data_IF_223464252996
#
_entry.id   IF_223464252996
#
_cell.length_a   1.000
_cell.length_b   1.000
_cell.length_c   1.000
_cell.angle_alpha   90.00
_cell.angle_beta   90.00
_cell.angle_gamma   90.00
#
_symmetry.space_group_name_H-M   'P 1'
#
loop_
_entity.id
_entity.type
_entity.pdbx_description
1 polymer ?
#
# COMPACT_ATOMS: atom_id res chain seq x y z
N UNK A 1 17.13 -19.75 7.04
CA UNK A 1 16.26 -18.76 6.48
C UNK A 1 14.59 -19.50 6.95
N UNK A 2 14.65 -20.42 5.91
CA UNK A 2 13.18 -21.01 6.42
C UNK A 2 12.60 -21.43 7.45
N UNK A 3 13.20 -22.40 7.98
CA UNK A 3 13.38 -23.49 9.26
C UNK A 3 13.06 -21.80 10.46
N UNK A 4 14.02 -21.08 10.23
CA UNK A 4 14.15 -19.68 11.42
C UNK A 4 12.64 -18.89 11.05
N UNK A 5 11.98 -18.58 9.77
CA UNK A 5 11.12 -17.95 9.54
C UNK A 5 9.93 -18.72 10.39
N UNK A 6 9.31 -20.13 9.97
CA UNK A 6 8.75 -20.89 10.53
C UNK A 6 8.78 -20.54 11.83
N UNK A 7 9.84 -20.92 12.55
CA UNK A 7 9.83 -20.79 13.98
C UNK A 7 9.08 -19.57 14.88
N UNK A 8 9.58 -18.74 14.32
CA UNK A 8 9.26 -17.32 14.80
C UNK A 8 7.78 -17.11 14.30
N UNK A 9 7.16 -17.14 13.02
CA UNK A 9 5.82 -17.17 12.96
C UNK A 9 5.20 -17.69 13.84
N UNK A 10 5.41 -19.44 14.31
CA UNK A 10 4.85 -20.16 15.11
C UNK A 10 4.85 -19.62 16.86
N UNK A 11 6.19 -18.92 17.35
CA UNK A 11 6.64 -18.20 18.52
C UNK A 11 5.54 -17.01 18.91
N UNK A 12 5.32 -16.05 17.71
CA UNK A 12 4.91 -14.88 17.67
C UNK A 12 3.08 -15.55 17.75
N UNK A 13 2.76 -16.54 16.91
CA UNK A 13 0.78 -17.12 17.14
C UNK A 13 0.78 -17.50 18.36
N UNK A 14 1.92 -18.15 19.20
CA UNK A 14 1.52 -18.88 20.30
C UNK A 14 1.68 -17.76 21.75
N UNK A 15 2.71 -16.54 21.37
CA UNK A 15 2.52 -15.60 22.36
C UNK A 15 1.64 -14.74 22.60
N UNK A 16 0.93 -13.84 21.40
CA UNK A 16 0.24 -13.07 21.34
C UNK A 16 -0.99 -13.28 20.26
N UNK A 17 -1.56 -14.48 20.09
CA UNK A 17 -2.66 -15.17 19.73
C UNK A 17 -2.91 -14.60 18.16
N UNK A 18 -2.38 -14.22 17.31
CA UNK A 18 -2.09 -13.27 16.25
C UNK A 18 -1.47 -14.30 14.93
N UNK A 19 -2.20 -14.20 13.71
CA UNK A 19 -0.77 -14.81 12.87
C UNK A 19 -0.01 -13.74 12.37
N UNK A 20 1.14 -13.93 12.08
CA UNK A 20 2.17 -12.93 11.68
C UNK A 20 2.07 -13.43 9.99
N UNK A 21 1.83 -12.25 9.13
CA UNK A 21 0.95 -11.79 7.82
C UNK A 21 2.05 -11.23 6.98
N UNK A 22 3.05 -10.58 7.85
CA UNK A 22 4.00 -9.47 7.20
C UNK A 22 5.35 -9.43 7.72
N UNK A 23 6.26 -9.11 7.52
CA UNK A 23 7.36 -9.34 8.00
C UNK A 23 8.47 -7.94 7.63
N UNK A 24 9.14 -7.63 8.77
CA UNK A 24 10.23 -6.82 8.78
C UNK A 24 11.76 -7.52 9.88
N UNK A 25 12.55 -7.51 9.33
CA UNK A 25 13.89 -7.80 9.53
C UNK A 25 14.20 -7.21 10.02
N UNK A 26 15.56 -7.76 10.91
CA UNK A 26 17.04 -6.81 11.29
C UNK A 26 17.91 -6.57 10.28
N UNK A 27 18.07 -5.34 10.92
CA UNK A 27 19.30 -5.13 9.99
C UNK A 27 19.57 -4.79 8.08
N UNK A 28 18.35 -5.05 7.81
CA UNK A 28 18.52 -5.12 5.93
C UNK A 28 19.34 -6.48 5.70
N UNK A 29 19.10 -7.16 6.21
CA UNK A 29 19.58 -8.64 6.02
C UNK A 29 19.06 -9.16 4.84
N UNK A 30 19.41 -9.69 3.70
CA UNK A 30 18.59 -10.29 2.63
C UNK A 30 18.96 -11.96 2.52
N UNK A 31 18.15 -13.12 1.90
CA UNK A 31 18.57 -14.48 2.24
C UNK A 31 18.73 -14.00 0.44
N UNK A 32 19.98 -14.33 -0.13
CA UNK A 32 20.24 -14.36 -1.52
C UNK A 32 20.29 -15.81 -2.57
N UNK A 33 20.22 -16.40 -1.28
CA UNK A 33 20.28 -18.05 -1.72
C UNK A 33 18.74 -18.73 -2.10
N UNK A 34 18.34 -19.33 -2.80
CA UNK A 34 17.01 -20.07 -2.57
C UNK A 34 17.34 -21.65 -2.23
N UNK A 35 16.33 -22.55 -2.11
CA UNK A 35 16.29 -23.63 -1.43
C UNK A 35 17.36 -24.92 -1.72
N UNK A 36 18.04 -24.32 -3.32
CA UNK A 36 18.46 -25.38 -3.45
C UNK A 36 20.28 -24.72 -3.52
N UNK A 37 20.18 -23.69 -2.84
CA UNK A 37 21.39 -23.03 -2.34
C UNK A 37 21.95 -22.12 -3.57
N UNK A 38 21.26 -21.65 -4.82
CA UNK A 38 21.24 -21.05 -6.02
C UNK A 38 21.39 -19.86 -5.51
N UNK A 39 22.24 -18.88 -6.12
CA UNK A 39 21.83 -17.22 -6.08
C UNK A 39 20.90 -16.82 -6.67
N UNK A 40 19.36 -16.25 -6.24
CA UNK A 40 18.37 -15.76 -6.25
C UNK A 40 18.07 -14.52 -5.42
N UNK A 41 17.92 -13.14 -6.12
CA UNK A 41 17.52 -12.23 -5.43
C UNK A 41 16.33 -12.43 -5.07
N UNK A 42 15.16 -12.91 -5.44
CA UNK A 42 14.02 -12.96 -4.89
C UNK A 42 13.98 -14.36 -3.83
N UNK A 43 15.09 -14.65 -3.60
CA UNK A 43 14.64 -15.85 -2.34
C UNK A 43 14.41 -15.52 -1.26
N UNK A 44 14.99 -14.42 -0.37
CA UNK A 44 14.00 -14.23 1.03
C UNK A 44 12.36 -14.35 0.30
N UNK A 45 12.17 -13.70 -0.27
CA UNK A 45 10.51 -12.77 -0.63
C UNK A 45 9.83 -14.52 -1.03
N UNK A 46 10.37 -15.12 -1.71
CA UNK A 46 10.02 -16.87 -2.09
C UNK A 46 9.73 -17.94 -0.69
N UNK A 47 10.89 -17.58 0.12
CA UNK A 47 10.79 -18.69 1.34
C UNK A 47 9.60 -17.68 2.04
N UNK A 48 9.45 -16.08 2.36
CA UNK A 48 8.19 -15.61 2.85
C UNK A 48 7.09 -15.88 2.10
N UNK A 49 6.95 -15.80 1.02
CA UNK A 49 5.98 -16.32 0.42
C UNK A 49 5.05 -17.71 0.43
N UNK A 50 6.46 -18.34 0.57
CA UNK A 50 5.93 -20.06 0.63
C UNK A 50 5.69 -20.61 2.06
N UNK A 51 5.95 -19.90 3.28
CA UNK A 51 5.48 -19.37 4.54
C UNK A 51 3.86 -18.68 5.04
N UNK A 52 3.41 -17.97 3.91
CA UNK A 52 1.96 -17.42 3.85
C UNK A 52 2.27 -15.85 4.00
N UNK A 53 3.34 -15.79 4.08
CA UNK A 53 3.30 -14.04 4.67
C UNK A 53 3.06 -13.06 3.21
N UNK A 54 2.51 -11.84 2.94
CA UNK A 54 1.48 -11.30 2.05
C UNK A 54 2.13 -10.43 1.90
N UNK A 55 2.77 -9.72 2.90
CA UNK A 55 3.36 -8.27 2.78
C UNK A 55 5.04 -8.16 3.34
N UNK A 56 6.05 -8.54 3.28
CA UNK A 56 7.79 -8.01 3.15
C UNK A 56 7.52 -5.90 3.02
N UNK A 57 8.12 -5.91 4.34
CA UNK A 57 8.37 -4.83 4.59
C UNK A 57 9.81 -4.36 4.84
N UNK A 58 10.68 -4.94 4.82
CA UNK A 58 12.51 -4.86 4.73
C UNK A 58 13.30 -3.49 4.35
N UNK A 59 12.61 -3.47 2.67
CA UNK A 59 13.38 -2.35 2.46
C UNK A 59 13.09 -1.12 3.02
N UNK A 60 14.47 -0.10 3.55
CA UNK A 60 14.28 0.87 4.27
C UNK A 60 15.32 2.07 3.33
N UNK A 61 14.84 3.32 2.82
CA UNK A 61 15.39 4.00 3.04
C UNK A 61 16.55 4.49 3.94
N UNK A 62 17.88 4.32 3.67
CA UNK A 62 19.15 4.55 4.59
C UNK A 62 20.28 4.99 3.38
N UNK A 63 20.94 5.91 3.79
CA UNK A 63 21.65 6.59 2.80
C UNK A 63 23.15 7.38 3.29
N UNK A 64 23.01 7.50 4.93
CA UNK A 64 24.02 8.11 5.45
C UNK A 64 25.34 7.56 5.30
N UNK A 65 25.89 8.39 4.92
CA UNK A 65 27.64 8.47 4.11
C UNK A 65 27.62 7.40 2.78
N UNK A 66 26.33 7.26 2.30
CA UNK A 66 26.48 6.98 1.17
C UNK A 66 27.64 7.44 0.56
N UNK A 67 28.45 6.66 -0.88
CA UNK A 67 29.86 7.48 -1.36
C UNK A 67 29.11 8.07 -2.95
N UNK A 68 27.61 7.74 -2.48
CA UNK A 68 26.61 8.30 -3.73
C UNK A 68 25.96 9.47 -3.94
N UNK A 69 26.28 9.43 -2.50
CA UNK A 69 25.12 11.17 -1.89
C UNK A 69 23.62 10.48 -1.38
N UNK A 70 23.34 11.91 -1.09
CA UNK A 70 21.95 10.92 -0.99
C UNK A 70 21.13 11.05 -2.53
N UNK A 71 20.83 9.71 -2.47
CA UNK A 71 20.47 9.24 -3.97
C UNK A 71 18.71 9.62 -4.33
N UNK A 72 17.82 10.22 -3.33
CA UNK A 72 16.38 10.56 -2.89
C UNK A 72 16.54 11.77 -2.99
N UNK A 73 17.56 13.10 -2.92
CA UNK A 73 17.71 14.20 -2.68
C UNK A 73 17.85 14.19 -1.24
N UNK A 74 17.67 15.78 -0.86
CA UNK A 74 18.13 16.15 0.41
C UNK A 74 17.28 15.24 1.63
N UNK A 75 17.44 15.42 2.48
CA UNK A 75 16.94 14.93 3.99
C UNK A 75 15.73 15.67 4.36
N UNK A 76 14.78 15.12 4.92
CA UNK A 76 13.99 15.96 5.36
C UNK A 76 12.75 16.12 4.13
N UNK A 77 12.01 17.03 4.22
CA UNK A 77 10.89 17.30 3.66
C UNK A 77 10.82 17.14 1.65
N UNK A 78 12.18 16.55 1.20
CA UNK A 78 12.87 16.38 -0.74
C UNK A 78 12.89 15.05 -0.46
N UNK A 79 13.00 14.64 0.49
CA UNK A 79 13.00 12.91 0.04
C UNK A 79 12.14 11.85 -0.86
N UNK A 80 12.85 11.75 -1.32
CA UNK A 80 11.76 10.64 -2.37
C UNK A 80 11.34 9.54 -1.97
N UNK A 81 10.62 8.42 -3.10
CA UNK A 81 10.32 7.27 -2.56
C UNK A 81 11.55 6.04 -3.41
N UNK A 82 12.31 5.54 -3.24
CA UNK A 82 13.29 4.55 -3.13
C UNK A 82 12.77 3.71 -4.78
N UNK A 83 11.43 3.48 -4.50
CA UNK A 83 11.16 2.85 -5.80
C UNK A 83 9.88 3.44 -6.42
N UNK A 84 10.43 4.43 -6.85
CA UNK A 84 9.89 5.63 -7.87
C UNK A 84 8.03 6.08 -7.12
N UNK A 85 7.42 5.22 -6.09
CA UNK A 85 6.36 5.41 -5.96
C UNK A 85 6.28 4.95 -4.14
N UNK A 86 5.27 5.19 -3.63
CA UNK A 86 4.72 4.28 -2.46
C UNK A 86 3.38 3.59 -2.22
N UNK A 87 3.37 2.98 -3.79
CA UNK A 87 2.33 2.36 -4.05
C UNK A 87 3.33 0.79 -3.53
N UNK A 88 2.66 -0.66 -2.97
CA UNK A 88 2.89 -1.47 -2.45
C UNK A 88 2.89 -2.65 -4.25
N UNK A 89 4.21 -3.31 -4.36
CA UNK A 89 4.18 -4.02 -5.71
C UNK A 89 4.80 -5.34 -4.93
N UNK A 90 4.45 -6.64 -6.50
CA UNK A 90 4.91 -7.21 -5.96
C UNK A 90 6.29 -7.96 -6.43
N UNK A 91 7.19 -8.63 -5.81
CA UNK A 91 8.41 -8.99 -6.34
C UNK A 91 8.02 -9.76 -7.33
N UNK A 92 9.27 -10.14 -8.10
CA UNK A 92 9.16 -11.05 -9.44
C UNK A 92 10.66 -11.76 -9.35
N UNK A 93 10.48 -12.95 -9.21
CA UNK A 93 11.85 -13.48 -9.60
C UNK A 93 12.90 -13.60 -10.72
N UNK A 94 13.79 -13.89 -10.97
CA UNK A 94 14.93 -13.54 -12.00
C UNK A 94 14.40 -14.05 -13.37
N UNK A 95 13.37 -15.17 -13.67
CA UNK A 95 12.63 -15.37 -14.49
C UNK A 95 11.35 -14.18 -14.86
N UNK A 96 11.06 -13.06 -14.27
CA UNK A 96 9.95 -12.31 -14.21
C UNK A 96 8.68 -13.00 -13.74
N UNK A 97 8.97 -14.54 -13.01
CA UNK A 97 7.52 -14.56 -12.46
C UNK A 97 7.26 -14.13 -11.26
N UNK A 98 6.07 -13.94 -11.00
CA UNK A 98 5.75 -12.72 -9.99
C UNK A 98 5.68 -13.93 -8.72
N UNK A 99 6.28 -13.74 -7.49
CA UNK A 99 5.88 -14.29 -6.15
C UNK A 99 5.03 -13.96 -5.44
N UNK A 100 4.08 -13.94 -4.87
CA UNK A 100 2.43 -14.26 -4.33
C UNK A 100 3.10 -13.71 -2.79
N UNK A 101 3.73 -12.61 -2.49
CA UNK A 101 3.76 -11.33 -1.78
C UNK A 101 4.12 -10.21 -1.99
N UNK A 102 3.92 -9.21 -1.25
CA UNK A 102 4.20 -7.70 -1.85
C UNK A 102 4.75 -7.37 -1.17
N UNK A 103 5.74 -6.21 -1.52
CA UNK A 103 6.81 -5.27 -1.33
C UNK A 103 6.03 -4.10 -0.95
N UNK A 104 6.20 -3.56 0.57
CA UNK A 104 6.28 -2.10 1.02
C UNK A 104 7.25 -1.31 1.45
N UNK A 105 8.09 -0.37 0.76
CA UNK A 105 8.82 0.11 0.92
C UNK A 105 8.59 1.36 2.91
N UNK A 106 9.80 0.85 3.57
CA UNK A 106 10.41 2.14 4.50
C UNK A 106 10.56 3.20 4.29
N UNK A 107 9.29 4.10 3.89
CA UNK A 107 9.96 5.53 3.16
C UNK A 107 10.16 6.45 4.10
N UNK A 108 10.42 6.42 5.69
CA UNK A 108 10.63 7.23 6.61
C UNK A 108 11.26 6.02 7.60
N UNK A 109 12.51 6.25 7.87
CA UNK A 109 13.46 5.24 8.58
C UNK A 109 14.21 6.64 10.28
N UNK A 110 13.77 6.57 11.45
CA UNK A 110 14.57 6.90 12.59
C UNK A 110 15.83 6.73 12.23
N UNK A 111 16.51 5.82 12.10
CA UNK A 111 17.74 5.84 12.35
C UNK A 111 18.65 6.62 11.52
N UNK A 112 18.33 7.12 10.26
CA UNK A 112 18.21 7.98 8.98
C UNK A 112 18.26 9.33 9.72
N UNK A 113 17.95 9.08 10.74
CA UNK A 113 18.05 10.55 11.08
C UNK A 113 18.41 10.66 12.60
N UNK A 114 18.25 9.59 13.39
CA UNK A 114 18.69 9.86 14.82
C UNK A 114 19.86 9.69 14.81
N UNK A 115 21.13 9.28 13.72
CA UNK A 115 22.98 9.37 13.84
C UNK A 115 22.96 10.72 13.55
N UNK A 116 22.23 11.51 12.40
CA UNK A 116 22.37 13.05 12.30
C UNK A 116 21.38 13.74 13.52
N UNK A 117 21.28 13.10 14.91
CA UNK A 117 20.14 14.13 15.94
C UNK A 117 19.38 14.46 15.39
N UNK A 118 18.59 14.79 14.15
CA UNK A 118 17.67 15.41 13.33
C UNK A 118 16.53 15.52 13.38
N UNK A 119 15.78 15.25 14.55
CA UNK A 119 14.49 15.15 14.89
C UNK A 119 13.19 15.56 14.06
N UNK A 120 13.77 16.57 13.95
CA UNK A 120 12.84 17.48 13.15
C UNK A 120 13.06 17.29 11.24
N UNK A 121 13.94 16.74 10.81
CA UNK A 121 14.41 15.92 9.47
C UNK A 121 13.36 14.72 9.42
N UNK A 122 13.32 14.09 10.36
CA UNK A 122 12.42 12.93 10.65
C UNK A 122 10.90 13.47 10.22
N UNK A 123 10.81 13.78 11.22
CA UNK A 123 9.05 14.59 10.71
C UNK A 123 8.86 15.24 9.44
N UNK A 124 9.44 15.86 9.09
CA UNK A 124 9.74 16.57 7.35
C UNK A 124 9.88 16.13 6.78
N UNK A 125 10.41 14.59 6.79
CA UNK A 125 10.36 13.66 5.75
C UNK A 125 8.90 13.04 5.23
N UNK A 126 8.66 12.25 6.44
CA UNK A 126 7.15 11.97 6.02
C UNK A 126 6.36 13.62 5.74
N UNK A 127 6.54 14.37 6.61
CA UNK A 127 5.20 15.74 5.97
C UNK A 127 5.25 15.81 4.09
N UNK A 128 6.77 15.81 4.20
CA UNK A 128 7.07 16.10 2.22
C UNK A 128 6.61 14.96 1.34
N UNK A 129 6.56 13.56 2.17
CA UNK A 129 6.18 12.48 1.18
C UNK A 129 4.71 12.22 1.42
N UNK A 130 3.77 12.56 2.47
CA UNK A 130 2.71 13.08 2.32
C UNK A 130 1.97 14.87 1.76
N UNK A 131 2.34 15.77 2.28
CA UNK A 131 2.02 16.63 0.95
C UNK A 131 2.48 16.54 -0.42
N UNK A 132 3.51 15.49 -0.78
CA UNK A 132 3.18 15.42 -2.56
C UNK A 132 2.08 14.04 -2.76
N UNK A 133 1.80 13.12 -1.75
CA UNK A 133 0.74 12.65 -1.86
C UNK A 133 -0.44 12.62 -1.64
N UNK A 134 -1.00 13.89 -1.31
CA UNK A 134 -2.26 14.85 -1.35
C UNK A 134 -1.98 16.01 -2.03
N UNK A 135 -1.52 16.54 -2.49
CA UNK A 135 -1.41 18.05 -3.12
C UNK A 135 -0.62 17.71 -4.99
N UNK A 136 0.04 16.66 -5.08
CA UNK A 136 0.48 16.44 -6.34
C UNK A 136 -0.54 15.21 -6.83
N UNK A 137 -1.15 14.40 -6.24
CA UNK A 137 -1.77 13.78 -6.49
C UNK A 137 -1.36 12.36 -7.05
N UNK A 138 -0.12 12.05 -6.58
CA UNK A 138 0.40 10.23 -6.56
C UNK A 138 0.25 10.06 -5.43
N UNK A 139 -1.06 9.61 -4.99
CA UNK A 139 -0.85 8.50 -3.96
C UNK A 139 -0.17 7.48 -3.60
N UNK A 140 0.13 7.83 -2.39
CA UNK A 140 0.53 6.98 -1.63
C UNK A 140 0.97 6.57 -0.18
N UNK A 141 1.16 4.84 -0.22
CA UNK A 141 1.22 4.65 1.47
C UNK A 141 2.78 5.04 2.08
N UNK A 142 2.70 5.43 3.06
CA UNK A 142 3.49 6.06 3.40
C UNK A 142 3.73 5.46 4.71
N UNK A 143 5.11 4.56 5.14
CA UNK A 143 5.44 3.48 6.32
C UNK A 143 6.24 4.46 7.00
N UNK A 144 6.26 4.00 8.02
CA UNK A 144 7.30 4.79 8.99
C UNK A 144 7.63 3.12 9.88
N UNK A 145 9.38 3.35 10.21
CA UNK A 145 10.12 2.30 10.88
C UNK A 145 11.19 3.01 11.71
N UNK A 146 10.70 3.01 13.12
CA UNK A 146 11.12 3.32 14.27
C UNK A 146 11.84 2.24 15.31
N UNK A 147 12.24 2.33 16.40
CA UNK A 147 12.44 1.38 17.01
C UNK A 147 12.17 2.21 18.38
N UNK A 148 12.15 1.53 19.51
CA UNK A 148 12.18 1.21 20.67
C UNK A 148 13.47 1.73 21.25
N UNK A 149 14.51 1.64 21.20
CA UNK A 149 16.03 1.77 21.33
C UNK A 149 16.05 3.23 21.34
N UNK A 150 15.49 3.71 20.31
CA UNK A 150 15.46 5.08 19.79
C UNK A 150 14.39 6.22 20.17
N UNK A 151 13.56 5.50 21.26
CA UNK A 151 12.20 6.20 21.80
C UNK A 151 12.47 7.67 22.10
N UNK A 152 13.60 8.60 22.60
CA UNK A 152 13.36 9.48 23.08
C UNK A 152 13.51 10.74 21.77
N UNK A 153 14.20 9.80 20.76
CA UNK A 153 14.65 10.32 19.69
C UNK A 153 12.98 10.46 18.64
N UNK A 154 12.41 9.42 18.71
CA UNK A 154 11.17 8.76 17.80
C UNK A 154 9.76 9.49 18.23
N UNK A 155 9.71 9.55 19.49
CA UNK A 155 8.79 10.01 20.22
C UNK A 155 7.87 10.99 19.75
N UNK A 156 8.62 12.48 19.86
CA UNK A 156 8.16 13.93 19.77
C UNK A 156 7.70 13.71 18.02
N UNK A 157 8.64 13.43 16.96
CA UNK A 157 8.11 13.18 15.81
C UNK A 157 7.13 12.12 15.58
N UNK A 158 7.29 11.16 16.01
CA UNK A 158 5.94 10.13 15.52
C UNK A 158 4.25 10.99 15.80
N UNK A 159 4.48 11.60 17.09
CA UNK A 159 3.71 12.35 17.68
C UNK A 159 3.08 13.46 16.89
N UNK A 160 4.23 14.03 16.38
CA UNK A 160 3.52 15.27 15.11
C UNK A 160 3.45 14.31 13.44
N UNK A 161 3.60 13.05 13.46
CA UNK A 161 3.29 12.33 12.22
C UNK A 161 1.87 11.93 12.34
N UNK A 162 1.32 11.59 13.68
CA UNK A 162 -0.25 11.28 14.19
C UNK A 162 -0.99 12.53 14.00
N UNK A 163 -0.58 13.42 14.55
CA UNK A 163 -1.33 15.01 14.34
C UNK A 163 -1.69 15.39 13.02
N UNK A 164 -0.71 15.42 12.12
CA UNK A 164 -0.72 15.74 10.66
C UNK A 164 -1.73 14.65 10.08
N UNK A 165 -1.52 13.64 10.44
CA UNK A 165 -2.44 12.54 9.90
C UNK A 165 -3.92 12.82 10.06
N UNK A 166 -4.35 12.89 11.29
CA UNK A 166 -5.84 13.20 11.78
C UNK A 166 -6.34 14.64 11.53
N UNK A 167 -5.55 15.88 11.50
CA UNK A 167 -5.57 17.17 10.70
C UNK A 167 -6.17 17.13 9.08
N UNK A 168 -5.27 16.05 8.70
CA UNK A 168 -5.81 15.80 6.97
C UNK A 168 -6.87 14.32 6.55
N UNK A 169 -6.97 14.39 7.69
CA UNK A 169 -8.05 12.92 7.41
C UNK A 169 -7.54 11.81 6.99
N UNK A 170 -5.88 11.68 7.14
CA UNK A 170 -5.34 10.23 6.49
C UNK A 170 -5.51 9.09 7.54
N UNK A 171 -5.89 7.94 6.63
CA UNK A 171 -6.10 6.58 7.71
C UNK A 171 -4.37 6.43 7.80
N UNK A 172 -4.40 5.94 9.24
CA UNK A 172 -3.05 5.17 9.65
C UNK A 172 -3.92 4.06 10.05
N UNK A 173 -2.46 2.72 9.51
CA UNK A 173 -3.28 1.05 9.52
C UNK A 173 -2.19 1.02 9.46
N UNK A 174 -1.94 -0.99 10.04
CA UNK A 174 -0.92 -1.45 10.47
C UNK A 174 -0.80 -2.31 8.72
N UNK A 175 0.30 -2.80 8.88
CA UNK A 175 0.95 -3.42 7.87
C UNK A 175 0.02 -4.70 7.22
N UNK A 176 -0.39 -5.38 8.00
CA UNK A 176 -1.40 -6.56 8.28
C UNK A 176 -2.73 -5.81 7.27
N UNK A 177 -3.16 -4.53 7.44
CA UNK A 177 -4.33 -4.08 6.77
C UNK A 177 -4.22 -3.59 5.67
N UNK A 178 -3.45 -3.04 5.74
CA UNK A 178 -2.51 -2.61 3.97
C UNK A 178 -2.41 -3.63 3.44
N UNK A 179 -1.86 -5.24 3.69
CA UNK A 179 -1.88 -6.13 3.08
C UNK A 179 -3.11 -7.05 2.53
N UNK A 180 -4.26 -7.02 3.43
CA UNK A 180 -5.22 -7.04 3.43
C UNK A 180 -5.72 -6.64 2.05
N UNK A 181 -5.86 -4.98 2.54
CA UNK A 181 -6.42 -4.25 1.25
C UNK A 181 -5.72 -4.30 -0.32
N UNK A 182 -4.77 -4.50 -0.34
CA UNK A 182 -4.06 -4.54 -1.55
C UNK A 182 -4.61 -5.75 -1.94
N UNK A 183 -4.82 -6.57 -1.63
CA UNK A 183 -4.73 -7.92 -2.32
C UNK A 183 -6.18 -7.94 -2.51
N UNK A 184 -7.44 -7.57 -1.85
CA UNK A 184 -8.83 -7.25 -2.05
C UNK A 184 -8.79 -6.61 -2.78
N UNK A 185 -8.72 -5.77 -3.10
CA UNK A 185 -8.38 -4.51 -4.43
C UNK A 185 -8.25 -5.01 -5.48
N UNK A 186 -6.80 -5.94 -5.14
CA UNK A 186 -5.85 -6.80 -6.70
C UNK A 186 -7.09 -7.87 -7.01
N UNK A 187 -7.38 -8.54 -6.27
CA UNK A 187 -8.11 -9.83 -6.54
C UNK A 187 -9.83 -9.44 -7.31
N UNK A 188 -10.13 -8.00 -6.86
CA UNK A 188 -11.23 -7.67 -7.33
C UNK A 188 -11.22 -7.27 -9.19
N UNK A 189 -11.80 -7.67 -9.95
CA UNK A 189 -12.27 -7.31 -10.94
C UNK A 189 -13.59 -7.08 -11.37
N UNK A 190 -13.73 -6.21 -13.02
CA UNK A 190 -14.52 -6.24 -13.86
C UNK A 190 -14.29 -6.90 -14.87
N UNK A 191 -15.81 -7.62 -15.33
CA UNK A 191 -16.09 -8.25 -16.08
C UNK A 191 -17.30 -8.32 -17.20
N UNK A 192 -17.57 -8.83 -17.99
CA UNK A 192 -18.57 -8.62 -18.84
C UNK A 192 -19.47 -7.13 -19.60
N UNK A 193 -18.15 -6.27 -19.31
CA UNK A 193 -18.28 -4.70 -19.70
C UNK A 193 -19.00 -4.65 -21.39
N UNK A 194 -20.15 -3.83 -21.50
CA UNK A 194 -20.74 -3.48 -22.35
C UNK A 194 -21.04 -1.89 -22.35
N UNK A 195 -21.55 -1.77 -23.73
CA UNK A 195 -21.73 -0.09 -24.14
C UNK A 195 -22.49 -0.40 -25.48
N UNK A 196 -24.28 0.65 -24.67
CA UNK A 196 -24.55 0.69 -25.84
C UNK A 196 -25.69 2.34 -25.63
N UNK A 197 -26.14 2.73 -26.38
CA UNK A 197 -26.54 3.84 -26.25
C UNK A 197 -27.04 4.59 -25.12
N UNK A 198 -25.68 4.95 -25.06
CA UNK A 198 -25.16 6.11 -23.79
C UNK A 198 -25.49 5.18 -21.99
N UNK A 199 -25.61 3.84 -22.30
CA UNK A 199 -25.38 3.27 -20.99
C UNK A 199 -24.26 2.16 -21.04
N UNK A 200 -23.56 2.15 -20.17
CA UNK A 200 -22.57 0.94 -20.01
C UNK A 200 -23.34 -0.43 -18.84
N UNK A 201 -22.68 -1.16 -18.85
CA UNK A 201 -23.22 -1.98 -17.76
C UNK A 201 -21.70 -2.95 -17.71
N UNK A 202 -21.81 -3.75 -16.44
CA UNK A 202 -20.40 -4.63 -15.94
C UNK A 202 -21.04 -5.47 -15.14
N UNK A 203 -19.99 -6.61 -14.77
CA UNK A 203 -20.51 -7.13 -13.22
C UNK A 203 -18.91 -6.73 -12.86
N UNK A 204 -18.80 -6.80 -11.36
CA UNK A 204 -17.63 -6.49 -10.63
C UNK A 204 -17.71 -8.17 -9.89
N UNK A 205 -16.17 -8.66 -9.97
CA UNK A 205 -16.24 -10.00 -9.08
C UNK A 205 -15.52 -9.19 -7.98
N UNK A 206 -15.37 -9.58 -6.25
CA UNK A 206 -14.82 -9.62 -5.25
C UNK A 206 -15.14 -10.93 -4.37
N UNK A 207 -14.05 -11.96 -4.31
CA UNK A 207 -14.76 -12.87 -3.65
C UNK A 207 -14.07 -12.98 -2.36
N UNK A 208 -13.00 -12.34 -2.36
CA UNK A 208 -11.95 -12.12 -1.07
C UNK A 208 -13.02 -11.52 0.22
N UNK A 209 -13.38 -11.53 1.43
CA UNK A 209 -14.05 -10.95 2.48
C UNK A 209 -13.18 -9.68 3.00
N UNK A 210 -13.34 -8.75 3.67
CA UNK A 210 -12.30 -7.70 3.93
C UNK A 210 -13.57 -6.95 5.07
N UNK A 211 -13.25 -6.42 5.91
CA UNK A 211 -13.80 -5.49 6.93
C UNK A 211 -13.80 -3.93 6.93
N UNK A 212 -13.16 -3.33 5.62
CA UNK A 212 -13.14 -2.18 4.46
C UNK A 212 -14.48 -2.69 3.77
N UNK A 213 -14.88 -1.90 2.96
CA UNK A 213 -15.35 -2.24 1.79
C UNK A 213 -14.90 -1.56 0.67
N UNK A 214 -15.06 -2.11 -0.41
CA UNK A 214 -14.52 -1.75 -2.08
C UNK A 214 -14.96 -0.80 -2.69
N UNK A 215 -14.27 0.26 -2.49
CA UNK A 215 -14.88 1.64 -3.38
C UNK A 215 -14.93 1.27 -4.82
N UNK A 216 -15.93 1.37 -6.02
CA UNK A 216 -16.18 1.55 -7.34
C UNK A 216 -16.35 2.96 -7.75
N UNK A 217 -15.53 3.39 -8.57
CA UNK A 217 -15.41 4.81 -9.44
C UNK A 217 -15.87 4.52 -10.70
N UNK A 218 -17.09 5.77 -10.49
CA UNK A 218 -16.97 5.83 -12.08
C UNK A 218 -17.56 7.06 -12.51
N UNK A 219 -16.25 7.60 -13.92
CA UNK A 219 -16.81 8.69 -14.66
C UNK A 219 -18.00 9.62 -14.07
N UNK A 220 -17.95 10.48 -13.89
CA UNK A 220 -19.08 11.43 -14.06
C UNK A 220 -19.37 11.99 -15.33
N UNK A 221 -18.62 11.68 -15.85
CA UNK A 221 -18.52 12.30 -17.52
C UNK A 221 -17.87 11.31 -18.61
N UNK A 222 -18.59 11.01 -19.91
CA UNK A 222 -18.24 10.04 -20.46
C UNK A 222 -18.05 10.93 -22.24
N UNK A 223 -17.38 11.62 -22.39
CA UNK A 223 -16.72 12.84 -23.65
C UNK A 223 -18.00 13.61 -23.12
N UNK A 224 -19.07 14.13 -23.92
CA UNK A 224 -19.78 15.68 -23.32
C UNK A 224 -20.90 14.71 -22.38
N UNK A 225 -20.92 13.47 -22.12
CA UNK A 225 -22.18 12.73 -21.37
C UNK A 225 -21.97 12.82 -20.07
N UNK A 226 -22.88 13.38 -19.38
CA UNK A 226 -23.09 13.40 -17.73
C UNK A 226 -23.54 11.88 -17.21
N UNK A 227 -23.49 11.19 -16.23
CA UNK A 227 -23.90 10.67 -15.47
C UNK A 227 -25.42 10.73 -15.09
N UNK A 228 -26.28 10.32 -15.45
CA UNK A 228 -27.73 10.38 -14.34
C UNK A 228 -28.05 9.37 -13.47
N UNK A 229 -27.38 8.01 -13.90
CA UNK A 229 -27.92 7.49 -13.12
C UNK A 229 -27.03 6.15 -12.85
N UNK A 230 -27.16 5.07 -11.86
CA UNK A 230 -26.34 4.25 -11.36
C UNK A 230 -27.24 3.50 -10.65
N UNK A 231 -27.27 2.12 -11.15
CA UNK A 231 -27.93 0.74 -10.71
C UNK A 231 -26.76 -0.19 -10.38
N UNK A 232 -27.35 -1.10 -8.95
CA UNK A 232 -26.77 -1.97 -8.53
C UNK A 232 -27.04 -2.81 -8.39
N UNK A 233 -27.17 -4.01 -9.01
CA UNK A 233 -27.94 -5.59 -9.23
C UNK A 233 -29.78 -5.05 -9.15
N UNK A 234 -29.99 -4.16 -9.99
CA UNK A 234 -31.24 -3.74 -10.09
C UNK A 234 -31.64 -2.72 -9.75
N UNK A 235 -31.52 -1.77 -8.30
CA UNK A 235 -31.22 -1.25 -7.77
C UNK A 235 -30.99 0.10 -8.18
N UNK A 236 -31.19 2.35 -8.00
CA UNK A 236 -30.70 2.53 -7.92
C UNK A 236 -30.31 3.23 -6.86
N UNK A 237 -28.38 3.31 -6.61
CA UNK A 237 -27.80 3.40 -5.61
C UNK A 237 -27.41 4.88 -5.93
N UNK A 238 -27.28 5.80 -4.55
CA UNK A 238 -26.22 6.44 -4.41
C UNK A 238 -25.39 6.97 -4.48
N UNK A 239 -24.48 8.17 -4.62
CA UNK A 239 -23.08 8.13 -5.08
C UNK A 239 -22.77 9.19 -4.49
N UNK A 240 -21.11 9.35 -3.80
CA UNK A 240 -20.79 10.32 -3.18
C UNK A 240 -19.83 10.98 -4.89
N UNK A 241 -19.79 12.51 -5.02
CA UNK A 241 -19.39 13.13 -6.00
C UNK A 241 -17.84 13.36 -5.40
N UNK A 242 -16.40 13.00 -6.02
CA UNK A 242 -15.15 13.33 -5.39
C UNK A 242 -14.47 13.51 -6.97
N UNK A 243 -13.36 14.20 -6.95
CA UNK A 243 -12.61 14.10 -7.98
C UNK A 243 -10.92 13.77 -7.38
N UNK A 244 -10.75 12.97 -8.35
CA UNK A 244 -9.10 12.40 -8.46
C UNK A 244 -8.52 12.08 -9.07
N UNK A 245 -7.31 13.23 -9.54
CA UNK A 245 -6.22 13.59 -10.26
C UNK A 245 -6.92 13.77 -11.73
N UNK A 246 -7.36 15.02 -11.05
CA UNK A 246 -8.43 16.15 -12.47
C UNK A 246 -9.57 15.51 -13.03
N UNK A 247 -10.04 14.45 -12.80
CA UNK A 247 -11.08 13.85 -12.87
C UNK A 247 -12.23 13.74 -11.88
N UNK A 248 -13.30 13.83 -12.06
CA UNK A 248 -14.40 13.68 -11.22
C UNK A 248 -15.27 12.10 -11.38
N UNK A 249 -15.39 11.60 -10.34
CA UNK A 249 -15.78 10.41 -10.18
C UNK A 249 -17.57 10.39 -9.17
N UNK A 250 -18.46 9.76 -9.76
CA UNK A 250 -19.21 9.11 -8.88
C UNK A 250 -18.55 7.42 -7.74
N UNK A 251 -18.36 7.95 -6.62
CA UNK A 251 -17.73 7.06 -5.13
C UNK A 251 -19.16 5.81 -4.96
N UNK A 252 -19.16 5.06 -4.96
CA UNK A 252 -19.93 3.93 -4.32
C UNK A 252 -19.14 2.68 -3.62
N UNK A 253 -19.55 2.72 -2.74
CA UNK A 253 -19.25 1.49 -1.60
C UNK A 253 -19.72 0.13 -2.02
N UNK A 254 -19.16 -0.88 -1.76
CA UNK A 254 -19.73 -2.46 -1.87
C UNK A 254 -19.11 -2.95 -1.18
N UNK A 255 -19.89 -4.19 -0.48
CA UNK A 255 -19.57 -4.95 0.42
C UNK A 255 -18.30 -5.98 -0.52
N UNK A 256 -17.36 -6.84 0.11
CA UNK A 256 -16.33 -7.02 -0.78
C UNK A 256 -17.11 -8.46 -0.43
N UNK A 257 -16.36 -9.87 -1.23
CA UNK A 257 -16.95 -11.20 -0.30
C UNK A 257 -17.95 -11.35 -1.67
N UNK A 258 -18.48 -10.32 -2.43
CA UNK A 258 -20.15 -10.95 -3.33
C UNK A 258 -19.47 -10.08 -4.64
N UNK A 259 -20.42 -10.97 -5.72
CA UNK A 259 -20.22 -10.48 -7.48
C UNK A 259 -21.49 -9.43 -7.48
N UNK A 260 -21.22 -8.04 -8.08
CA UNK A 260 -22.32 -7.15 -8.37
C UNK A 260 -22.67 -6.85 -9.80
N UNK A 261 -23.37 -6.92 -9.97
CA UNK A 261 -23.79 -6.39 -11.32
C UNK A 261 -24.72 -4.65 -11.69
N UNK A 262 -23.50 -4.13 -12.32
CA UNK A 262 -24.20 -2.96 -12.65
C UNK A 262 -24.38 -2.17 -13.94
N UNK A 263 -25.68 -0.96 -13.86
CA UNK A 263 -25.95 -0.38 -15.01
C UNK A 263 -25.69 1.02 -14.95
N UNK A 264 -24.78 1.77 -15.63
CA UNK A 264 -24.73 3.03 -15.99
C UNK A 264 -25.23 3.89 -16.89
N UNK A 265 -25.82 5.15 -16.48
CA UNK A 265 -26.73 5.83 -17.22
C UNK A 265 -26.05 7.11 -17.66
N UNK A 266 -25.53 7.38 -19.07
CA UNK A 266 -25.23 8.89 -19.17
C UNK A 266 -26.68 9.85 -19.89
N UNK A 267 -26.82 10.63 -20.18
CA UNK A 267 -27.50 11.46 -20.64
C UNK A 267 -27.19 11.49 -22.39
N UNK A 268 -28.45 11.85 -23.27
CA UNK A 268 -28.63 11.41 -24.49
C UNK A 268 -27.53 12.73 -25.24
#
# INVERSE_FOLDING_TARGET
MDKELSAKMKEISELYGVPMSTVVNHWFVWCGNNESGDPEFSAQAEIEAKNGLLMDVNYAHYDNNSGQGHFLGPMGSRQGNFTGSGLPMRFAESSGKMVNIYQHLNNVYDQQYNENQDPEGFYSCFKGLMDRSLNKEVYSFISIKSHNDEYYFSRDPLMKMLAYAGRNGIPVWTASKLSEFVRMRDEARFSSISWSDNKMSFKLCSSLKHSSGLTVMIPLLYRDKKLMGIECNGEEVAYAKRSVKGYDYAFLTVQPGADYSFKIAFNY
#
